data_IF_026016881997
#
_entry.id   IF_026016881997
#
_cell.length_a   1.000
_cell.length_b   1.000
_cell.length_c   1.000
_cell.angle_alpha   90.00
_cell.angle_beta   90.00
_cell.angle_gamma   90.00
#
_symmetry.space_group_name_H-M   'P 1'
#
loop_
_entity.id
_entity.type
_entity.pdbx_description
1 polymer ?
#
# COMPACT_ATOMS: atom_id res chain seq x y z
N UNK A 1 5.02 3.35 16.69
CA UNK A 1 5.12 4.39 17.35
C UNK A 1 6.73 4.79 16.69
N UNK A 2 7.09 6.08 16.00
CA UNK A 2 8.18 6.08 15.02
C UNK A 2 9.11 7.47 15.69
N UNK A 3 10.61 7.33 15.90
CA UNK A 3 10.82 8.47 15.77
C UNK A 3 12.47 8.71 15.13
N UNK A 4 12.80 9.97 14.65
CA UNK A 4 13.89 10.06 14.18
C UNK A 4 14.71 11.16 14.95
N UNK A 5 16.11 11.13 14.87
CA UNK A 5 16.49 12.43 15.83
C UNK A 5 17.42 12.42 14.51
N UNK A 6 18.18 13.98 14.91
CA UNK A 6 18.75 14.50 13.63
C UNK A 6 19.86 15.56 14.67
N UNK A 7 21.14 15.33 14.85
CA UNK A 7 22.20 16.13 15.62
C UNK A 7 22.12 17.59 15.22
N UNK A 8 22.12 18.46 15.67
CA UNK A 8 22.89 19.87 15.70
C UNK A 8 22.82 20.84 16.70
N UNK A 9 24.20 20.59 16.70
CA UNK A 9 25.16 21.40 17.76
C UNK A 9 25.14 20.76 18.94
N UNK A 10 24.17 21.48 19.64
CA UNK A 10 23.80 21.95 21.03
C UNK A 10 22.26 21.12 21.36
N UNK A 11 21.71 20.89 20.23
CA UNK A 11 20.34 20.36 20.25
C UNK A 11 20.66 19.06 19.16
N UNK A 12 19.26 18.34 19.91
CA UNK A 12 18.87 17.13 18.51
C UNK A 12 17.09 17.82 18.15
N UNK A 13 17.40 18.18 16.54
CA UNK A 13 15.88 17.94 16.44
C UNK A 13 15.37 16.54 15.89
N UNK A 14 13.83 16.33 16.71
CA UNK A 14 13.60 15.39 16.64
C UNK A 14 12.06 14.97 15.59
N UNK A 15 11.45 14.40 14.95
CA UNK A 15 10.39 14.17 14.50
C UNK A 15 9.60 12.99 15.10
N UNK A 16 8.43 13.17 16.01
CA UNK A 16 7.97 11.83 16.24
C UNK A 16 6.38 11.99 15.48
N UNK A 17 6.35 10.56 15.45
CA UNK A 17 4.95 10.27 14.92
C UNK A 17 4.22 9.48 15.60
N UNK A 18 3.06 10.04 16.30
CA UNK A 18 2.01 9.27 17.19
C UNK A 18 0.79 9.02 17.10
N UNK A 19 -0.29 7.90 17.59
CA UNK A 19 -1.45 7.55 17.03
C UNK A 19 -0.92 6.57 15.64
N UNK A 20 -1.96 5.67 15.51
CA UNK A 20 -2.14 4.41 13.63
C UNK A 20 -3.36 5.18 13.30
N UNK A 21 -2.96 5.01 12.03
CA UNK A 21 -3.96 5.59 10.87
C UNK A 21 -3.77 6.67 10.59
N UNK A 22 -4.70 7.76 10.90
CA UNK A 22 -4.58 9.65 11.09
C UNK A 22 -4.16 9.55 12.38
N UNK A 23 -2.70 9.84 12.98
CA UNK A 23 -2.24 10.52 13.70
C UNK A 23 -1.47 11.60 13.78
N UNK A 24 -0.22 12.07 14.82
CA UNK A 24 0.13 13.16 14.82
C UNK A 24 1.93 13.24 14.72
N UNK A 25 1.87 14.15 13.47
CA UNK A 25 3.69 14.32 13.12
C UNK A 25 3.75 15.41 14.09
N UNK A 26 5.22 14.88 14.71
CA UNK A 26 5.25 16.47 15.82
C UNK A 26 6.74 16.53 15.47
N UNK A 27 7.11 17.92 15.42
CA UNK A 27 8.85 18.10 14.88
C UNK A 27 9.11 19.06 16.11
N UNK A 28 10.21 19.09 16.86
CA UNK A 28 10.67 19.80 18.18
C UNK A 28 12.27 19.57 17.98
N UNK A 29 12.76 20.00 19.57
CA UNK A 29 14.10 20.44 19.90
C UNK A 29 14.43 19.72 21.00
N UNK A 30 14.90 18.83 21.16
CA UNK A 30 15.68 18.27 22.70
C UNK A 30 16.96 18.86 22.96
N UNK A 31 17.32 19.77 24.04
CA UNK A 31 18.79 19.79 24.82
C UNK A 31 19.54 18.63 24.99
N UNK A 32 20.46 18.94 25.26
CA UNK A 32 21.53 17.77 25.87
C UNK A 32 21.04 17.80 27.65
N UNK A 33 20.24 19.07 28.40
CA UNK A 33 19.91 18.80 29.44
C UNK A 33 18.32 17.81 29.34
N UNK A 34 17.87 17.73 28.32
CA UNK A 34 16.43 17.23 28.15
C UNK A 34 15.26 18.08 28.06
N UNK A 35 15.89 19.20 27.90
CA UNK A 35 14.36 20.17 27.19
C UNK A 35 13.75 19.87 26.55
N UNK A 36 12.94 20.08 26.18
CA UNK A 36 11.96 19.23 24.86
C UNK A 36 11.30 20.63 24.70
N UNK A 37 11.16 21.25 23.45
CA UNK A 37 10.72 22.41 22.64
C UNK A 37 10.01 21.08 21.23
N UNK A 38 8.63 21.86 21.29
CA UNK A 38 7.88 21.54 20.32
C UNK A 38 7.35 22.51 19.23
N UNK A 39 7.99 22.71 18.20
CA UNK A 39 7.84 24.11 17.07
C UNK A 39 6.91 23.45 16.27
N UNK A 40 6.22 22.27 15.92
CA UNK A 40 5.20 22.07 14.56
C UNK A 40 4.19 20.53 15.19
N UNK A 41 3.15 21.02 15.23
CA UNK A 41 2.72 19.97 15.37
C UNK A 41 1.10 19.95 14.28
N UNK A 42 0.80 19.01 13.50
CA UNK A 42 0.12 18.91 12.26
C UNK A 42 -0.38 17.29 12.34
N UNK A 43 -1.64 17.01 12.18
CA UNK A 43 -2.60 15.95 11.65
C UNK A 43 -1.42 15.07 10.86
N UNK A 44 -1.27 14.05 10.69
CA UNK A 44 -0.10 13.07 9.57
C UNK A 44 -1.00 11.47 10.04
N UNK A 45 -0.98 11.00 8.50
CA UNK A 45 -0.92 9.42 8.91
C UNK A 45 0.05 9.02 8.99
N UNK A 46 0.16 8.28 10.11
CA UNK A 46 1.22 7.17 10.78
C UNK A 46 1.50 5.90 10.05
N UNK A 47 -0.16 5.45 10.23
CA UNK A 47 -0.11 4.20 9.16
C UNK A 47 -1.12 4.40 7.92
N UNK A 48 -0.09 4.22 6.57
CA UNK A 48 -0.96 4.66 5.62
C UNK A 48 -1.74 3.52 5.16
N UNK A 49 -2.88 3.76 4.64
CA UNK A 49 -3.47 2.77 3.90
C UNK A 49 -2.75 1.84 2.90
N UNK A 50 -2.70 0.50 2.99
CA UNK A 50 -1.78 -0.54 2.52
C UNK A 50 -3.13 -0.78 1.75
N UNK A 51 -3.19 -0.71 0.31
CA UNK A 51 -4.30 -0.26 -0.73
C UNK A 51 -3.52 0.10 -2.03
N UNK A 52 -4.45 -0.24 -3.02
CA UNK A 52 -4.17 0.06 -4.62
C UNK A 52 -4.52 1.69 -5.05
N UNK A 53 -3.64 1.88 -6.20
CA UNK A 53 -4.28 3.26 -6.87
C UNK A 53 -5.66 2.91 -7.09
N UNK A 54 -6.14 4.21 -7.62
CA UNK A 54 -8.07 4.48 -8.35
C UNK A 54 -7.28 4.38 -9.33
N UNK A 55 -7.90 3.72 -10.17
CA UNK A 55 -8.40 3.20 -11.67
C UNK A 55 -7.36 1.81 -12.09
N UNK A 56 -6.78 1.19 -11.12
CA UNK A 56 -6.38 -0.40 -11.27
C UNK A 56 -7.58 -1.37 -11.53
N UNK A 57 -7.04 -1.89 -12.75
CA UNK A 57 -7.90 -3.05 -13.15
C UNK A 57 -7.50 -3.97 -12.42
N UNK A 58 -8.68 -4.73 -11.71
CA UNK A 58 -9.08 -6.02 -11.50
C UNK A 58 -9.82 -7.09 -12.37
N UNK A 59 -8.78 -8.13 -12.56
CA UNK A 59 -9.55 -8.99 -13.31
C UNK A 59 -10.32 -9.63 -12.97
N UNK A 60 -11.54 -9.59 -13.78
CA UNK A 60 -13.09 -10.37 -13.49
C UNK A 60 -13.21 -11.71 -14.20
N UNK A 61 -14.18 -12.46 -14.29
CA UNK A 61 -14.51 -12.92 -15.56
C UNK A 61 -15.53 -12.62 -16.55
N UNK A 62 -15.84 -11.45 -16.70
CA UNK A 62 -16.77 -10.34 -17.29
C UNK A 62 -15.32 -9.39 -18.24
N UNK A 63 -14.30 -9.63 -17.56
CA UNK A 63 -13.15 -8.24 -18.09
C UNK A 63 -12.87 -7.57 -16.97
N UNK A 64 -11.54 -6.96 -17.18
CA UNK A 64 -10.97 -5.98 -16.45
C UNK A 64 -12.05 -4.78 -15.46
N UNK A 65 -11.96 -4.70 -14.45
CA UNK A 65 -13.15 -3.56 -13.42
C UNK A 65 -11.93 -2.95 -13.06
N UNK A 66 -12.25 -1.53 -13.00
CA UNK A 66 -11.16 -0.35 -11.70
C UNK A 66 -11.74 -0.84 -10.17
N UNK A 67 -11.00 -0.73 -9.57
CA UNK A 67 -11.24 -1.51 -8.37
C UNK A 67 -11.91 -0.45 -7.92
N UNK A 68 -12.00 0.80 -7.51
CA UNK A 68 -13.19 1.57 -6.96
C UNK A 68 -13.93 1.54 -7.12
N UNK A 69 -14.76 0.45 -8.50
CA UNK A 69 -15.82 0.27 -9.21
C UNK A 69 -16.50 -1.43 -8.51
N UNK A 70 -15.48 -1.98 -7.79
CA UNK A 70 -15.70 -3.05 -7.28
C UNK A 70 -17.16 -3.31 -5.96
N UNK A 71 -17.73 -4.27 -5.82
CA UNK A 71 -18.71 -4.36 -4.36
C UNK A 71 -18.87 -5.80 -4.00
N UNK A 72 -18.85 -5.66 -3.34
CA UNK A 72 -19.26 -7.05 -2.20
C UNK A 72 -20.43 -8.21 -3.48
N UNK A 73 -19.70 -9.19 -3.71
CA UNK A 73 -20.89 -9.86 -4.22
C UNK A 73 -20.34 -10.30 -5.94
N UNK A 74 -19.59 -9.11 -6.53
CA UNK A 74 -18.76 -9.08 -7.82
C UNK A 74 -18.12 -10.17 -7.62
N UNK A 75 -17.75 -10.94 -8.92
CA UNK A 75 -16.73 -11.78 -9.31
C UNK A 75 -15.57 -11.59 -9.80
N UNK A 76 -14.71 -12.13 -9.24
CA UNK A 76 -12.88 -11.37 -9.29
C UNK A 76 -11.92 -12.71 -9.31
N UNK A 77 -11.39 -12.38 -10.58
CA UNK A 77 -10.06 -13.60 -10.35
C UNK A 77 -9.19 -13.66 -9.34
N UNK A 78 -9.25 -15.21 -8.42
CA UNK A 78 -8.10 -15.12 -7.15
C UNK A 78 -7.27 -16.49 -7.41
N UNK A 79 -7.00 -17.26 -7.14
CA UNK A 79 -6.18 -18.59 -6.68
C UNK A 79 -6.79 -19.19 -5.57
N UNK A 80 -6.88 -20.33 -5.83
CA UNK A 80 -7.19 -21.50 -4.50
C UNK A 80 -6.03 -22.13 -4.02
N UNK A 81 -6.04 -22.62 -3.20
CA UNK A 81 -5.23 -23.29 -2.19
C UNK A 81 -4.12 -24.56 -3.54
N UNK A 82 -4.85 -25.03 -4.32
CA UNK A 82 -3.92 -25.49 -5.50
C UNK A 82 -3.40 -24.83 -6.12
N UNK A 83 -3.17 -23.24 -6.28
CA UNK A 83 -2.18 -22.48 -6.75
C UNK A 83 -3.35 -22.31 -8.41
N UNK A 84 -4.60 -22.76 -8.56
CA UNK A 84 -5.53 -22.44 -9.49
C UNK A 84 -6.24 -21.65 -9.89
N UNK A 85 -6.36 -20.55 -11.00
CA UNK A 85 -7.06 -19.84 -11.44
C UNK A 85 -8.63 -20.10 -11.15
N UNK A 86 -8.95 -19.12 -10.29
CA UNK A 86 -10.76 -19.59 -10.04
C UNK A 86 -11.48 -18.14 -9.51
N UNK A 87 -12.58 -18.38 -10.37
CA UNK A 87 -13.48 -17.16 -9.62
C UNK A 87 -13.93 -17.13 -8.69
N UNK A 88 -14.72 -16.06 -7.70
CA UNK A 88 -14.72 -15.67 -6.51
C UNK A 88 -15.36 -14.75 -5.59
N UNK A 89 -16.17 -14.57 -5.21
CA UNK A 89 -16.72 -13.41 -5.21
C UNK A 89 -16.59 -12.24 -4.13
N UNK A 90 -16.04 -11.14 -4.22
CA UNK A 90 -15.56 -10.18 -3.24
C UNK A 90 -16.25 -10.23 -1.95
N UNK A 91 -16.24 -10.32 -0.74
CA UNK A 91 -16.45 -10.71 0.49
C UNK A 91 -16.49 -9.56 0.84
N UNK A 92 -15.38 -8.42 0.94
CA UNK A 92 -15.12 -7.25 1.16
C UNK A 92 -14.44 -6.18 0.34
N UNK A 93 -14.46 -5.20 0.47
CA UNK A 93 -13.96 -3.99 -0.62
C UNK A 93 -13.73 -2.85 0.65
N UNK A 94 -12.58 -2.24 1.00
CA UNK A 94 -12.48 -0.70 1.47
C UNK A 94 -11.89 0.50 1.03
N UNK A 95 -12.24 1.52 0.74
CA UNK A 95 -11.96 2.72 0.58
C UNK A 95 -11.25 3.46 1.05
N UNK A 96 -9.90 4.08 1.38
CA UNK A 96 -9.21 4.97 2.41
C UNK A 96 -9.16 6.28 1.60
N UNK A 97 -9.06 7.52 2.16
CA UNK A 97 -9.43 8.89 1.36
C UNK A 97 -7.71 8.93 1.90
N UNK A 98 -6.69 9.48 1.16
CA UNK A 98 -5.15 9.57 1.33
C UNK A 98 -4.84 11.37 1.76
N UNK A 99 -4.08 11.69 2.45
CA UNK A 99 -3.54 12.95 3.00
C UNK A 99 -3.53 13.74 1.52
N UNK A 100 -3.22 14.74 1.79
CA UNK A 100 -2.79 15.91 0.55
C UNK A 100 -1.63 15.73 -0.12
N UNK A 101 -0.36 14.74 0.93
CA UNK A 101 0.69 14.02 0.22
C UNK A 101 0.88 13.02 0.57
N UNK A 102 0.26 12.01 -0.24
CA UNK A 102 0.77 10.72 -0.15
C UNK A 102 1.82 9.82 -1.61
N UNK A 103 2.80 9.43 -1.36
CA UNK A 103 3.57 8.65 -2.16
C UNK A 103 2.90 6.95 -2.46
N UNK A 104 3.10 6.68 -3.51
CA UNK A 104 2.84 5.18 -4.00
C UNK A 104 4.35 4.92 -4.51
N UNK A 105 4.24 3.23 -4.26
CA UNK A 105 5.26 2.34 -5.10
C UNK A 105 4.87 1.85 -6.65
N UNK A 106 4.80 2.86 -7.38
CA UNK A 106 4.62 2.56 -9.23
C UNK A 106 6.05 1.24 -9.39
N UNK A 107 5.46 -0.21 -10.00
CA UNK A 107 6.62 -1.24 -10.35
C UNK A 107 6.03 -1.65 -11.56
N UNK A 108 6.98 -1.29 -12.41
CA UNK A 108 6.63 -1.79 -14.12
C UNK A 108 7.31 -2.92 -14.20
N UNK A 109 7.21 -4.24 -14.76
CA UNK A 109 7.74 -5.59 -14.83
C UNK A 109 8.15 -5.55 -16.61
N UNK A 110 9.01 -6.37 -17.04
CA UNK A 110 9.78 -6.27 -17.86
C UNK A 110 9.19 -6.96 -19.39
N UNK A 111 7.79 -7.54 -18.96
CA UNK A 111 6.32 -7.87 -19.79
C UNK A 111 5.65 -6.44 -20.44
N UNK A 112 5.86 -5.40 -19.15
CA UNK A 112 5.37 -4.17 -19.60
C UNK A 112 4.21 -4.08 -18.55
N UNK A 113 4.15 -4.92 -17.72
CA UNK A 113 2.82 -4.77 -16.87
C UNK A 113 3.50 -3.91 -16.12
N UNK A 114 2.08 -3.23 -15.16
CA UNK A 114 2.16 -2.29 -14.39
C UNK A 114 1.57 -1.99 -12.80
N UNK A 115 1.71 -1.67 -11.99
CA UNK A 115 1.08 -1.42 -10.97
C UNK A 115 1.59 -0.42 -9.64
N UNK A 116 0.21 0.28 -9.35
CA UNK A 116 0.44 1.33 -8.34
C UNK A 116 -0.29 1.23 -7.21
N UNK A 117 0.58 0.60 -6.16
CA UNK A 117 0.09 0.77 -4.61
C UNK A 117 0.47 1.48 -3.49
N UNK A 118 0.20 1.13 -2.15
CA UNK A 118 1.36 1.60 -1.38
C UNK A 118 2.54 0.88 -0.90
N UNK A 119 3.39 1.58 -0.38
CA UNK A 119 4.76 0.85 -0.35
C UNK A 119 5.01 -0.49 0.38
N UNK A 120 3.80 -0.67 1.31
CA UNK A 120 3.40 -1.80 2.09
C UNK A 120 2.61 -3.33 1.37
N UNK A 121 2.17 -2.84 0.34
CA UNK A 121 1.52 -4.07 -0.24
C UNK A 121 1.43 -5.09 -0.73
N UNK A 122 1.05 -6.02 0.00
CA UNK A 122 1.83 -7.44 -0.18
C UNK A 122 1.68 -8.23 -1.97
N UNK A 123 2.35 -9.03 -2.34
CA UNK A 123 2.41 -9.35 -3.50
C UNK A 123 2.24 -10.71 -2.68
N UNK A 124 1.85 -11.94 -3.99
CA UNK A 124 1.70 -12.76 -3.45
C UNK A 124 1.95 -14.12 -2.49
N UNK A 125 3.69 -13.56 -2.72
CA UNK A 125 4.57 -14.04 -1.68
C UNK A 125 4.60 -13.85 -0.47
N UNK A 126 4.04 -12.53 -0.54
CA UNK A 126 3.77 -11.72 1.25
C UNK A 126 5.18 -10.64 1.50
N UNK A 127 5.67 -10.66 0.23
CA UNK A 127 6.73 -9.37 0.59
C UNK A 127 5.95 -8.10 0.09
N UNK A 128 6.63 -7.27 0.97
CA UNK A 128 5.69 -5.57 0.78
C UNK A 128 6.18 -5.09 -1.03
N UNK A 129 5.79 -4.26 -1.83
CA UNK A 129 6.11 -4.00 -3.11
C UNK A 129 6.93 -2.96 -3.16
N UNK A 130 7.43 -2.41 -2.18
CA UNK A 130 8.39 -1.42 -1.72
C UNK A 130 9.99 -2.44 -0.91
N UNK A 131 9.68 -3.47 -1.35
CA UNK A 131 11.07 -4.11 -0.94
C UNK A 131 11.39 -5.01 -2.20
N UNK A 132 11.00 -4.53 -3.40
CA UNK A 132 11.52 -5.39 -4.77
C UNK A 132 12.45 -3.94 -5.01
N UNK A 133 13.50 -4.97 -6.27
CA UNK A 133 14.49 -4.15 -6.53
C UNK A 133 14.30 -4.34 -8.29
N UNK A 134 14.99 -3.27 -8.95
CA UNK A 134 15.19 -3.86 -10.31
C UNK A 134 16.05 -4.94 -10.54
N UNK A 135 15.58 -6.10 -11.45
CA UNK A 135 16.33 -7.61 -11.52
C UNK A 135 15.40 -8.83 -10.91
N UNK A 136 14.63 -8.11 -9.64
CA UNK A 136 13.78 -9.17 -8.67
C UNK A 136 12.94 -9.52 -9.89
N UNK A 137 12.30 -11.10 -9.49
CA UNK A 137 11.15 -11.61 -10.24
C UNK A 137 10.05 -11.76 -8.99
N UNK A 138 9.35 -11.09 -9.72
CA UNK A 138 7.32 -10.37 -9.68
C UNK A 138 6.26 -11.12 -10.57
N UNK A 139 5.42 -12.39 -10.00
CA UNK A 139 4.56 -12.63 -11.22
C UNK A 139 5.09 -13.64 -12.43
N UNK A 140 6.03 -14.07 -11.95
CA UNK A 140 6.59 -14.92 -13.38
C UNK A 140 7.70 -13.87 -14.52
N UNK A 141 7.78 -12.37 -13.84
CA UNK A 141 8.62 -11.53 -14.71
C UNK A 141 9.33 -10.75 -14.13
N UNK A 142 10.56 -9.69 -14.95
CA UNK A 142 11.53 -9.06 -13.65
C UNK A 142 11.22 -7.74 -13.86
N UNK A 143 10.72 -7.30 -12.54
CA UNK A 143 11.00 -5.65 -12.17
C UNK A 143 11.99 -5.23 -13.13
N UNK A 144 11.72 -4.31 -13.83
CA UNK A 144 12.18 -3.69 -14.81
C UNK A 144 12.49 -2.34 -14.14
N UNK A 145 11.28 -1.42 -13.22
CA UNK A 145 11.23 -0.28 -12.92
C UNK A 145 10.61 -0.55 -11.67
N UNK A 146 11.15 0.18 -10.64
CA UNK A 146 10.60 1.00 -9.44
C UNK A 146 10.34 2.04 -9.15
N UNK A 147 9.88 3.02 -8.86
CA UNK A 147 9.71 4.38 -8.36
C UNK A 147 8.68 4.74 -7.30
N UNK A 148 9.10 5.43 -6.76
CA UNK A 148 8.38 6.73 -5.50
C UNK A 148 7.64 8.07 -6.30
N UNK A 149 6.31 8.39 -6.55
CA UNK A 149 5.18 8.50 -7.31
C UNK A 149 4.42 9.42 -6.07
N UNK A 150 4.27 10.75 -6.81
CA UNK A 150 3.20 11.34 -5.72
C UNK A 150 2.23 10.74 -6.26
N UNK A 151 0.77 10.87 -5.43
CA UNK A 151 -0.63 10.08 -5.70
C UNK A 151 -1.25 10.88 -5.38
N UNK A 152 -2.05 11.73 -6.30
CA UNK A 152 -2.95 12.65 -7.01
C UNK A 152 -4.54 12.28 -6.52
N UNK A 153 -4.66 10.88 -6.19
CA UNK A 153 -6.24 10.22 -5.88
C UNK A 153 -6.77 10.72 -4.47
N UNK A 154 -7.81 10.87 -4.79
CA UNK A 154 -8.30 11.23 -3.28
C UNK A 154 -8.60 9.92 -2.31
N UNK A 155 -8.39 8.97 -3.24
CA UNK A 155 -8.44 7.55 -2.29
C UNK A 155 -7.59 6.29 -2.45
N UNK A 156 -7.60 5.20 -1.71
CA UNK A 156 -6.86 4.36 -2.36
C UNK A 156 -7.84 3.12 -2.18
N UNK A 157 -7.95 1.66 -2.60
CA UNK A 157 -8.88 0.79 -2.45
C UNK A 157 -8.12 -0.46 -2.66
N UNK A 158 -8.60 -1.42 -1.66
CA UNK A 158 -8.05 -2.76 -1.75
C UNK A 158 -9.55 -3.70 -1.98
N UNK A 159 -9.78 -4.89 -1.91
CA UNK A 159 -10.74 -5.83 -1.95
C UNK A 159 -10.32 -7.05 -1.33
N UNK A 160 -11.17 -7.79 -0.78
CA UNK A 160 -10.86 -9.36 -0.35
C UNK A 160 -12.04 -10.13 -1.26
N UNK A 161 -10.98 -10.89 -1.93
CA UNK A 161 -12.00 -12.16 -2.79
C UNK A 161 -12.10 -13.44 -1.71
N UNK A 162 -13.47 -13.96 -2.03
CA UNK A 162 -13.86 -15.04 -0.95
C UNK A 162 -12.76 -16.41 -1.26
N UNK A 163 -12.70 -17.13 -0.41
CA UNK A 163 -11.31 -18.36 0.13
C UNK A 163 -10.10 -17.82 0.82
N UNK A 164 -8.95 -19.16 0.53
CA UNK A 164 -8.60 -18.86 1.88
C UNK A 164 -6.97 -17.92 1.40
N UNK A 165 -6.57 -17.72 0.16
CA UNK A 165 -5.80 -16.88 -0.20
C UNK A 165 -5.62 -15.55 0.06
N UNK A 166 -6.62 -14.87 -0.52
CA UNK A 166 -6.78 -13.28 -0.19
C UNK A 166 -6.28 -12.86 -1.61
N UNK A 167 -6.10 -13.47 -2.58
CA UNK A 167 -5.08 -13.36 -3.55
C UNK A 167 -6.21 -12.77 -4.63
N UNK A 168 -5.44 -12.05 -5.77
CA UNK A 168 -6.11 -10.61 -6.82
C UNK A 168 -4.82 -10.18 -7.78
N UNK A 169 -5.65 -10.38 -9.32
CA UNK A 169 -4.93 -9.96 -10.09
C UNK A 169 -4.84 -8.67 -10.35
N UNK A 170 -4.09 -7.68 -10.03
CA UNK A 170 -4.36 -6.32 -10.29
C UNK A 170 -3.30 -5.68 -11.47
N UNK A 171 -3.82 -5.25 -12.78
CA UNK A 171 -3.47 -4.87 -13.72
C UNK A 171 -2.62 -6.49 -14.54
N UNK A 172 -3.17 -7.37 -13.92
CA UNK A 172 -2.83 -8.59 -14.33
C UNK A 172 -1.50 -9.27 -13.68
N UNK A 173 -1.04 -8.22 -12.53
CA UNK A 173 0.06 -8.80 -11.78
C UNK A 173 -0.47 -9.40 -10.00
N UNK A 174 -0.64 -10.59 -9.97
CA UNK A 174 -0.89 -11.54 -8.97
C UNK A 174 -0.44 -10.69 -6.99
N UNK A 175 -1.13 -10.18 -6.63
CA UNK A 175 -1.03 -9.62 -5.28
C UNK A 175 -1.69 -10.22 -4.41
N UNK A 176 -1.72 -9.82 -3.08
CA UNK A 176 -2.44 -10.55 -1.81
C UNK A 176 -3.20 -9.28 -1.14
N UNK A 177 -4.57 -9.22 -0.93
CA UNK A 177 -5.27 -8.18 -0.24
C UNK A 177 -4.61 -7.84 1.02
N UNK A 178 -4.78 -6.90 1.73
CA UNK A 178 -4.53 -6.40 3.06
C UNK A 178 -5.69 -6.67 4.23
N UNK A 179 -6.89 -6.86 3.52
CA UNK A 179 -8.07 -7.82 4.56
C UNK A 179 -7.81 -8.79 4.83
N UNK A 180 -8.45 -9.35 5.90
CA UNK A 180 -8.65 -10.80 6.65
C UNK A 180 -10.12 -10.74 6.77
N UNK A 181 -10.85 -11.91 6.85
CA UNK A 181 -12.20 -12.44 7.07
C UNK A 181 -11.40 -12.62 8.84
N UNK A 182 -12.66 -11.78 9.63
CA UNK A 182 -12.43 -12.07 11.16
C UNK A 182 -12.77 -13.35 11.59
#
# INVERSE_FOLDING_TARGET
MGVELTASEDVYNFVLRRGEGQGERIEGTITKSGEIKVLKREPSFNTYPICLAGGTLIDTPGGPVPVEQLRQGMAVWTVDDSGKRTAAAVVETVMTPVPAFFQMVKLRLNDGRTVSASPGHPTAEGRALDDYRVGDTLDGALVAVVEHVAYNGEATYDILPAGSTGLYWANGILLKSTLATN
#
